data_IF_147445362276
#
_entry.id   IF_147445362276
#
_cell.length_a   1.000
_cell.length_b   1.000
_cell.length_c   1.000
_cell.angle_alpha   90.00
_cell.angle_beta   90.00
_cell.angle_gamma   90.00
#
_symmetry.space_group_name_H-M   'P 1'
#
loop_
_entity.id
_entity.type
_entity.pdbx_description
1 polymer ?
#
# COMPACT_ATOMS: atom_id res chain seq x y z
N UNK A 1 -6.05 9.41 35.13
CA UNK A 1 -4.97 8.32 34.57
C UNK A 1 -5.76 7.72 33.25
N UNK A 2 -6.59 7.44 33.26
CA UNK A 2 -7.82 6.47 32.19
C UNK A 2 -7.93 7.96 30.97
N UNK A 3 -8.40 8.25 31.27
CA UNK A 3 -8.74 10.18 30.74
C UNK A 3 -7.74 9.98 29.67
N UNK A 4 -6.93 10.27 30.38
CA UNK A 4 -5.39 11.11 30.06
C UNK A 4 -4.90 9.66 28.56
N UNK A 5 -4.81 8.49 29.03
CA UNK A 5 -4.56 7.06 28.51
C UNK A 5 -5.46 7.77 26.81
N UNK A 6 -6.99 7.66 27.22
CA UNK A 6 -7.88 7.78 25.81
C UNK A 6 -7.67 8.25 25.41
N UNK A 7 -6.94 9.79 25.88
CA UNK A 7 -6.84 11.12 24.55
C UNK A 7 -5.22 10.69 23.85
N UNK A 8 -4.41 10.24 24.80
CA UNK A 8 -2.79 9.88 24.02
C UNK A 8 -3.51 8.57 22.90
N UNK A 9 -4.05 7.37 23.20
CA UNK A 9 -4.30 6.43 21.86
C UNK A 9 -4.88 7.60 21.19
N UNK A 10 -6.07 8.11 21.18
CA UNK A 10 -6.55 9.09 20.15
C UNK A 10 -5.62 9.73 19.41
N UNK A 11 -4.71 10.41 19.62
CA UNK A 11 -3.49 11.48 19.40
C UNK A 11 -2.40 10.31 18.24
N UNK A 12 -2.06 9.46 19.19
CA UNK A 12 -1.24 8.37 18.63
C UNK A 12 -1.38 7.94 17.09
N UNK A 13 -3.50 7.07 17.23
CA UNK A 13 -3.54 7.08 15.80
C UNK A 13 -3.98 7.62 15.24
N UNK A 14 -4.32 9.01 15.74
CA UNK A 14 -4.48 10.35 14.35
C UNK A 14 -3.62 10.09 13.64
N UNK A 15 -2.04 10.40 14.56
CA UNK A 15 -0.90 11.31 14.11
C UNK A 15 -0.76 9.90 12.64
N UNK A 16 -1.17 8.50 13.18
CA UNK A 16 -0.81 7.49 11.67
C UNK A 16 -1.45 7.86 10.67
N UNK A 17 -2.79 7.81 11.07
CA UNK A 17 -3.99 8.18 10.33
C UNK A 17 -3.44 9.52 8.99
N UNK A 18 -3.06 10.64 9.48
CA UNK A 18 -2.12 11.84 8.81
C UNK A 18 -1.74 11.75 8.25
N UNK A 19 -0.20 11.04 8.70
CA UNK A 19 0.53 10.31 7.97
C UNK A 19 0.82 9.65 7.03
N UNK A 20 -0.29 8.43 6.96
CA UNK A 20 -0.65 7.69 5.79
C UNK A 20 -1.68 8.47 4.90
N UNK A 21 -2.38 9.21 5.10
CA UNK A 21 -3.29 10.34 4.32
C UNK A 21 -2.08 10.80 3.27
N UNK A 22 -1.14 11.42 3.89
CA UNK A 22 0.03 12.01 3.29
C UNK A 22 0.76 11.40 2.03
N UNK A 23 0.73 9.85 2.18
CA UNK A 23 0.71 8.91 1.36
C UNK A 23 0.27 8.51 0.03
N UNK A 24 -1.01 9.21 0.09
CA UNK A 24 -1.98 9.45 -0.78
C UNK A 24 -1.29 10.50 -1.39
N UNK A 25 -0.45 11.48 -1.29
CA UNK A 25 -0.28 12.87 -1.58
C UNK A 25 1.32 12.41 -2.41
N UNK A 26 1.87 11.01 -1.82
CA UNK A 26 2.80 10.17 -2.13
C UNK A 26 2.62 9.51 -3.61
N UNK A 27 1.50 8.94 -3.36
CA UNK A 27 1.12 8.06 -4.92
C UNK A 27 0.89 8.84 -6.12
N UNK A 28 0.06 10.15 -5.87
CA UNK A 28 -0.19 11.41 -6.61
C UNK A 28 1.05 11.70 -7.34
N UNK A 29 2.28 12.33 -6.70
CA UNK A 29 2.96 12.54 -7.34
C UNK A 29 3.92 11.52 -7.89
N UNK A 30 4.15 10.28 -7.32
CA UNK A 30 4.98 9.34 -7.80
C UNK A 30 4.28 9.19 -9.19
N UNK A 31 2.69 8.49 -9.14
CA UNK A 31 2.49 8.48 -10.69
C UNK A 31 2.66 9.86 -11.60
N UNK A 32 2.21 11.10 -11.11
CA UNK A 32 2.28 12.42 -12.02
C UNK A 32 3.90 12.26 -12.30
N UNK A 33 5.24 12.01 -11.71
CA UNK A 33 6.01 12.02 -12.18
C UNK A 33 6.71 10.74 -13.31
N UNK A 34 6.00 9.80 -13.56
CA UNK A 34 6.05 8.84 -14.10
C UNK A 34 5.46 8.81 -15.65
N UNK A 35 4.16 9.12 -15.45
CA UNK A 35 2.78 9.31 -16.66
C UNK A 35 3.62 10.51 -17.61
N UNK A 36 2.96 10.09 -18.61
CA UNK A 36 3.69 11.75 -19.36
C UNK A 36 2.55 12.82 -19.40
N UNK A 37 3.35 13.94 -19.56
CA UNK A 37 2.78 15.08 -19.36
C UNK A 37 1.18 15.82 -19.63
N UNK A 38 0.84 15.14 -20.91
CA UNK A 38 -0.36 15.20 -21.36
C UNK A 38 -1.26 14.61 -20.19
N UNK A 39 -1.30 13.83 -19.40
CA UNK A 39 -1.82 12.88 -18.38
C UNK A 39 -1.89 13.41 -16.62
N UNK A 40 -1.23 13.85 -16.46
CA UNK A 40 -0.72 14.71 -15.22
C UNK A 40 -1.84 14.96 -14.07
N UNK A 41 -3.03 16.02 -15.11
CA UNK A 41 -3.77 16.63 -14.35
C UNK A 41 -4.58 15.16 -14.14
N UNK A 42 -5.09 14.44 -15.13
CA UNK A 42 -5.96 12.97 -14.80
C UNK A 42 -5.88 12.89 -13.31
N UNK A 43 -4.38 12.07 -13.17
CA UNK A 43 -3.73 11.56 -12.17
C UNK A 43 -3.40 12.14 -11.12
N UNK A 44 -3.50 13.66 -10.67
CA UNK A 44 -3.57 13.62 -9.54
C UNK A 44 -5.36 14.38 -9.03
N UNK A 45 -6.46 14.56 -10.09
CA UNK A 45 -7.73 14.31 -10.01
C UNK A 45 -8.43 13.08 -9.53
N UNK A 46 -7.72 12.16 -10.34
CA UNK A 46 -8.40 10.66 -9.78
C UNK A 46 -7.57 10.66 -7.97
N UNK A 47 -6.62 10.38 -7.69
CA UNK A 47 -5.94 9.98 -6.45
C UNK A 47 -6.78 10.47 -5.24
N UNK A 48 -7.23 12.07 -5.58
CA UNK A 48 -8.06 12.81 -4.58
C UNK A 48 -9.51 12.06 -4.49
N UNK A 49 -10.22 12.30 -5.65
CA UNK A 49 -11.64 11.62 -5.54
C UNK A 49 -12.00 10.40 -5.75
N UNK A 50 -10.30 9.50 -5.58
CA UNK A 50 -10.65 8.00 -5.30
C UNK A 50 -10.65 7.95 -3.85
N UNK A 51 -9.82 8.30 -3.27
CA UNK A 51 -9.52 8.90 -1.69
C UNK A 51 -11.08 9.18 -1.26
N UNK A 52 -11.81 9.93 -1.78
CA UNK A 52 -13.51 10.37 -1.12
C UNK A 52 -14.58 9.18 -1.78
N UNK A 53 -14.14 8.75 -2.64
CA UNK A 53 -15.14 7.39 -3.01
C UNK A 53 -14.55 6.76 -1.85
N UNK A 54 -13.29 6.20 -2.12
CA UNK A 54 -13.25 4.83 -0.85
C UNK A 54 -13.67 5.19 0.69
N UNK A 55 -13.26 6.72 1.00
CA UNK A 55 -13.77 7.05 2.72
C UNK A 55 -15.48 7.16 2.34
N UNK A 56 -16.45 7.09 1.49
CA UNK A 56 -17.98 6.86 1.50
C UNK A 56 -17.75 5.36 1.53
N UNK A 57 -17.54 4.55 0.63
CA UNK A 57 -17.75 3.31 0.20
C UNK A 57 -17.10 2.68 2.04
N UNK A 58 -16.43 2.73 2.27
CA UNK A 58 -15.89 1.82 3.44
C UNK A 58 -16.13 2.53 4.65
N UNK A 59 -16.62 3.79 4.86
CA UNK A 59 -17.61 4.29 6.27
C UNK A 59 -18.82 3.92 6.14
N UNK A 60 -19.50 3.60 4.97
CA UNK A 60 -21.16 3.09 5.00
C UNK A 60 -21.01 1.39 4.83
N UNK A 61 -20.40 0.96 4.56
CA UNK A 61 -20.25 -0.58 4.18
C UNK A 61 -19.17 -1.57 4.45
N UNK A 62 -17.78 -0.73 4.22
CA UNK A 62 -16.27 -1.80 4.32
C UNK A 62 -16.03 -1.75 5.85
N UNK A 63 -16.06 -1.16 6.89
CA UNK A 63 -15.64 -1.23 8.23
C UNK A 63 -16.51 -2.16 8.20
N UNK A 64 -18.30 -2.06 8.37
CA UNK A 64 -18.79 -3.46 8.89
C UNK A 64 -18.47 -4.20 8.51
N UNK A 65 -18.55 -4.78 7.38
CA UNK A 65 -18.25 -5.63 6.16
C UNK A 65 -16.86 -6.48 7.21
N UNK A 66 -15.56 -5.78 7.41
CA UNK A 66 -14.39 -6.08 8.09
C UNK A 66 -14.57 -6.25 9.29
N UNK A 67 -14.84 -5.26 10.51
CA UNK A 67 -15.08 -5.54 11.88
C UNK A 67 -16.45 -5.13 12.65
N UNK A 68 -17.75 -5.24 12.31
CA UNK A 68 -18.95 -5.80 12.41
C UNK A 68 -19.15 -3.76 13.19
N UNK A 69 -18.83 -3.07 13.09
CA UNK A 69 -18.85 -1.98 13.44
C UNK A 69 -19.10 -0.51 12.77
N UNK A 70 -20.36 0.50 12.99
CA UNK A 70 -20.79 0.95 12.58
C UNK A 70 -21.52 2.27 12.88
N UNK A 71 -21.22 3.43 12.25
CA UNK A 71 -21.59 4.55 13.03
C UNK A 71 -22.78 5.49 12.89
N UNK A 72 -24.00 4.66 12.90
CA UNK A 72 -25.09 5.23 13.00
C UNK A 72 -25.37 5.23 14.37
N UNK A 73 -25.08 6.20 15.46
CA UNK A 73 -25.15 6.68 16.63
C UNK A 73 -25.21 8.15 16.88
N UNK A 74 -25.83 8.76 17.83
CA UNK A 74 -25.42 10.81 17.94
C UNK A 74 -23.80 10.93 18.21
N UNK A 75 -23.64 12.34 18.05
CA UNK A 75 -22.32 12.70 18.24
C UNK A 75 -21.79 12.58 19.33
N UNK A 76 -22.54 12.61 20.17
CA UNK A 76 -21.90 12.34 21.73
C UNK A 76 -21.45 10.81 22.09
N UNK A 77 -22.37 9.95 21.58
CA UNK A 77 -22.01 8.62 21.89
C UNK A 77 -20.49 8.14 21.23
N UNK A 78 -20.61 8.70 19.84
CA UNK A 78 -19.34 8.87 18.52
C UNK A 78 -18.33 9.52 19.44
N UNK A 79 -18.49 10.70 20.14
CA UNK A 79 -17.09 11.50 20.87
C UNK A 79 -16.37 10.74 21.84
N UNK A 80 -17.15 9.91 22.56
CA UNK A 80 -16.86 9.03 23.70
C UNK A 80 -15.08 8.97 23.26
N UNK A 81 -14.65 8.51 24.47
CA UNK A 81 -13.01 8.24 24.47
C UNK A 81 -12.35 8.90 23.15
N UNK A 82 -12.29 10.14 23.46
CA UNK A 82 -11.99 11.05 22.44
C UNK A 82 -12.24 10.74 20.87
N UNK A 83 -13.16 9.93 20.75
CA UNK A 83 -13.33 9.69 19.41
C UNK A 83 -12.46 8.18 18.86
N UNK A 84 -12.03 8.05 19.25
CA UNK A 84 -10.82 6.87 19.27
C UNK A 84 -11.46 5.94 18.24
N UNK A 85 -13.22 5.51 18.11
CA UNK A 85 -12.89 4.36 17.12
C UNK A 85 -13.03 4.73 15.87
N UNK A 86 -13.57 6.37 15.68
CA UNK A 86 -13.88 7.12 14.73
C UNK A 86 -11.88 7.25 14.26
N UNK A 87 -10.77 7.85 15.25
CA UNK A 87 -9.68 7.92 14.98
C UNK A 87 -9.36 6.31 13.95
N UNK A 88 -9.72 5.21 14.79
CA UNK A 88 -9.36 4.06 14.24
C UNK A 88 -10.05 3.19 12.56
N UNK A 89 -11.13 4.27 12.69
CA UNK A 89 -11.99 4.00 10.95
C UNK A 89 -10.57 4.98 10.03
N UNK A 90 -10.96 6.65 10.61
CA UNK A 90 -9.88 6.88 9.68
C UNK A 90 -8.79 6.35 9.63
N UNK A 91 -7.72 5.98 9.89
CA UNK A 91 -6.52 5.33 9.74
C UNK A 91 -6.18 3.93 9.03
N UNK A 92 -7.51 3.23 9.06
CA UNK A 92 -7.84 1.87 8.48
C UNK A 92 -8.43 2.34 6.88
N UNK A 93 -9.36 3.28 7.04
CA UNK A 93 -9.80 3.74 5.70
C UNK A 93 -8.92 4.27 4.83
N UNK A 94 -7.56 4.66 5.57
CA UNK A 94 -5.90 5.65 4.88
C UNK A 94 -5.43 4.10 4.34
N UNK A 95 -5.47 2.92 4.44
CA UNK A 95 -4.95 1.64 4.24
C UNK A 95 -5.98 1.02 3.14
N UNK A 96 -7.38 1.17 3.09
CA UNK A 96 -7.85 0.40 2.32
C UNK A 96 -7.99 1.56 0.99
N UNK A 97 -8.18 2.96 1.32
CA UNK A 97 -7.95 3.49 -0.11
C UNK A 97 -6.40 3.52 -0.28
N UNK A 98 -5.61 3.29 0.05
CA UNK A 98 -4.36 2.51 -0.58
C UNK A 98 -4.18 1.89 -1.93
N UNK A 99 -5.32 0.89 -1.49
CA UNK A 99 -5.49 -0.28 -2.90
C UNK A 99 -6.18 0.22 -3.68
N UNK A 100 -6.91 1.45 -4.11
CA UNK A 100 -7.43 2.06 -5.53
C UNK A 100 -6.28 2.95 -6.08
N UNK A 101 -5.28 3.24 -4.97
CA UNK A 101 -4.23 4.04 -5.30
C UNK A 101 -3.12 2.98 -6.02
N UNK A 102 -3.17 2.19 -5.80
CA UNK A 102 -2.07 1.13 -6.14
C UNK A 102 -2.31 0.15 -7.52
N UNK A 103 -3.63 0.34 -7.44
CA UNK A 103 -4.29 -0.42 -8.84
C UNK A 103 -4.07 0.94 -9.69
N UNK A 104 -4.49 2.54 -9.50
CA UNK A 104 -3.92 2.99 -10.80
C UNK A 104 -2.84 3.44 -11.24
N UNK A 105 -2.12 3.46 -10.30
CA UNK A 105 -0.50 3.09 -10.88
C UNK A 105 -0.46 2.59 -11.91
N UNK A 106 -0.94 1.18 -11.39
CA UNK A 106 -0.90 -0.22 -12.75
C UNK A 106 -1.16 0.46 -14.05
N UNK A 107 -2.18 1.35 -14.13
CA UNK A 107 -3.74 1.21 -14.51
C UNK A 107 -3.38 2.79 -15.51
N UNK A 108 -2.88 3.27 -15.13
CA UNK A 108 -2.12 4.98 -15.50
C UNK A 108 -2.44 4.69 -16.87
N UNK A 109 -2.83 5.66 -17.28
CA UNK A 109 -3.05 7.01 -19.03
C UNK A 109 -3.95 6.36 -19.68
N UNK A 110 -4.62 4.85 -19.29
CA UNK A 110 -5.50 4.65 -20.28
C UNK A 110 -6.78 3.93 -19.57
N UNK A 111 -6.83 3.71 -17.84
CA UNK A 111 -8.28 3.79 -16.96
C UNK A 111 -9.21 5.01 -17.35
N UNK A 112 -10.28 4.59 -17.70
CA UNK A 112 -11.30 5.53 -18.19
C UNK A 112 -11.68 5.90 -16.20
N UNK A 113 -12.16 7.51 -15.87
CA UNK A 113 -12.74 7.95 -14.86
C UNK A 113 -13.60 7.25 -14.09
N UNK A 114 -14.63 7.06 -14.52
CA UNK A 114 -15.91 6.80 -14.06
C UNK A 114 -15.90 5.02 -13.57
N UNK A 115 -15.69 4.26 -14.59
CA UNK A 115 -15.34 2.59 -14.11
C UNK A 115 -14.15 2.75 -13.39
N UNK A 116 -13.45 2.99 -13.10
CA UNK A 116 -12.25 3.11 -11.86
C UNK A 116 -12.57 3.49 -10.92
N UNK A 117 -13.53 4.98 -10.95
CA UNK A 117 -14.56 5.01 -9.12
C UNK A 117 -15.51 3.95 -9.10
N UNK A 118 -15.86 3.19 -9.69
CA UNK A 118 -17.22 1.96 -9.56
C UNK A 118 -16.51 1.02 -9.01
N UNK A 119 -15.41 0.70 -9.92
CA UNK A 119 -14.03 -0.31 -9.03
C UNK A 119 -13.58 -0.14 -7.92
N UNK A 120 -13.20 0.81 -7.62
CA UNK A 120 -12.92 1.48 -6.19
C UNK A 120 -13.83 1.38 -5.06
N UNK A 121 -15.09 1.93 -5.44
CA UNK A 121 -16.12 1.70 -4.27
C UNK A 121 -16.26 -0.13 -4.41
N UNK A 122 -16.68 -0.40 -5.23
CA UNK A 122 -16.49 -2.34 -4.53
C UNK A 122 -15.81 -3.23 -3.86
N UNK A 123 -14.17 -2.72 -4.66
CA UNK A 123 -13.36 -2.87 -3.78
C UNK A 123 -12.92 -2.32 -2.65
N UNK A 124 -13.10 -1.41 -2.17
CA UNK A 124 -13.06 -0.90 -0.62
C UNK A 124 -14.16 -1.24 0.18
N UNK A 125 -15.65 -1.03 -0.63
CA UNK A 125 -16.64 -0.98 0.17
C UNK A 125 -16.71 -2.50 0.30
N UNK A 126 -16.49 -3.22 -0.43
CA UNK A 126 -16.78 -5.14 -0.27
C UNK A 126 -15.37 -6.04 -0.16
N UNK A 127 -14.53 -5.72 -1.31
CA UNK A 127 -13.76 -6.86 -1.96
C UNK A 127 -12.72 -7.15 -0.71
N UNK A 128 -11.83 -5.58 -0.71
CA UNK A 128 -10.90 -5.56 0.88
C UNK A 128 -11.56 -5.52 2.09
N UNK A 129 -12.26 -5.39 2.35
CA UNK A 129 -13.06 -5.55 3.95
C UNK A 129 -12.76 -7.14 4.51
N UNK A 130 -13.18 -7.77 3.14
CA UNK A 130 -13.36 -9.28 3.73
C UNK A 130 -12.21 -10.02 3.66
N UNK A 131 -10.59 -8.91 3.42
CA UNK A 131 -9.84 -9.50 3.47
C UNK A 131 -8.92 -9.05 4.64
N UNK A 132 -9.19 -7.94 5.03
CA UNK A 132 -9.30 -6.91 6.15
C UNK A 132 -9.53 -7.78 7.48
N UNK A 133 -11.31 -7.98 7.14
CA UNK A 133 -11.73 -8.89 8.45
C UNK A 133 -11.33 -10.42 8.33
N UNK A 134 -10.93 -10.81 8.16
CA UNK A 134 -10.45 -12.74 7.92
C UNK A 134 -8.73 -12.20 8.53
N UNK A 135 -8.28 -11.25 8.20
CA UNK A 135 -6.79 -11.66 8.95
C UNK A 135 -6.57 -10.87 9.93
N UNK A 136 -7.01 -9.63 9.97
CA UNK A 136 -6.79 -8.47 11.12
C UNK A 136 -8.16 -8.45 11.87
N UNK A 137 -9.29 -8.91 11.84
CA UNK A 137 -10.61 -8.84 12.74
C UNK A 137 -10.79 -10.34 13.15
N UNK A 138 -10.18 -11.55 12.79
CA UNK A 138 -10.38 -12.91 12.80
C UNK A 138 -11.66 -13.47 12.39
N UNK A 139 -12.42 -12.64 11.13
CA UNK A 139 -13.69 -12.78 10.85
C UNK A 139 -13.67 -14.40 10.08
N UNK A 140 -14.56 -14.68 10.08
CA UNK A 140 -15.10 -15.71 8.78
C UNK A 140 -14.26 -16.90 9.04
N UNK A 141 -13.61 -17.17 10.31
CA UNK A 141 -12.66 -18.38 10.82
C UNK A 141 -11.39 -18.63 10.16
N UNK A 142 -10.69 -17.84 9.12
CA UNK A 142 -10.10 -17.97 8.13
C UNK A 142 -8.39 -18.21 8.90
N UNK A 143 -8.22 -17.35 10.22
CA UNK A 143 -7.24 -17.11 10.90
C UNK A 143 -7.24 -18.66 11.70
N UNK A 144 -8.26 -19.26 12.19
CA UNK A 144 -8.42 -20.49 12.80
C UNK A 144 -8.05 -21.58 11.97
N UNK A 145 -8.57 -21.54 10.65
CA UNK A 145 -8.59 -22.48 9.96
C UNK A 145 -6.73 -22.50 9.18
N UNK A 146 -6.40 -21.55 9.18
CA UNK A 146 -4.71 -21.29 9.04
C UNK A 146 -4.08 -22.00 10.31
N UNK A 147 -4.29 -21.24 11.57
CA UNK A 147 -3.60 -22.13 12.85
C UNK A 147 -3.93 -23.38 12.85
N UNK A 148 -5.23 -24.62 12.77
CA UNK A 148 -5.31 -25.86 12.41
C UNK A 148 -4.29 -26.34 11.36
N UNK A 149 -3.76 -25.47 9.95
CA UNK A 149 -2.85 -26.36 9.12
C UNK A 149 -1.98 -26.26 9.36
N UNK A 150 -1.11 -25.02 9.83
CA UNK A 150 0.31 -24.37 9.73
C UNK A 150 0.78 -24.32 10.99
N UNK A 151 0.00 -25.03 12.04
CA UNK A 151 0.28 -24.51 13.64
C UNK A 151 0.34 -23.18 14.27
N UNK A 152 0.34 -22.08 13.20
CA UNK A 152 0.11 -20.62 13.76
C UNK A 152 -0.77 -19.79 12.86
N UNK A 153 -1.37 -19.05 13.28
CA UNK A 153 -2.08 -17.87 12.61
C UNK A 153 -1.37 -17.44 11.99
N UNK A 154 -1.62 -16.95 10.66
CA UNK A 154 -0.96 -15.75 9.59
C UNK A 154 -0.38 -14.39 10.35
N UNK A 155 0.58 -14.21 10.53
CA UNK A 155 1.06 -12.62 10.66
C UNK A 155 1.25 -11.95 10.07
N UNK A 156 0.37 -10.79 9.92
CA UNK A 156 0.74 -9.39 9.05
C UNK A 156 0.53 -8.32 9.84
N UNK A 157 1.54 -7.80 10.11
CA UNK A 157 1.50 -6.61 11.48
C UNK A 157 0.92 -5.44 10.70
N UNK A 158 2.01 -5.04 9.66
CA UNK A 158 0.73 -3.89 8.76
C UNK A 158 0.32 -4.14 7.70
N UNK A 159 0.24 -5.17 7.01
CA UNK A 159 -0.42 -5.65 5.50
C UNK A 159 0.83 -5.69 3.84
N UNK A 160 1.72 -6.25 4.73
CA UNK A 160 2.39 -6.56 3.22
C UNK A 160 1.45 -7.81 2.60
N UNK A 161 0.74 -8.39 3.27
CA UNK A 161 0.03 -9.04 2.21
C UNK A 161 -1.57 -8.85 2.29
N UNK A 162 -1.94 -8.26 3.64
CA UNK A 162 -4.16 -7.43 3.78
C UNK A 162 -3.42 -6.25 2.62
N UNK A 163 -2.56 -5.48 2.26
CA UNK A 163 -2.93 -4.46 1.76
C UNK A 163 -2.16 -4.35 0.41
N UNK A 164 -1.03 -4.58 0.35
CA UNK A 164 -0.08 -4.50 -0.92
C UNK A 164 0.19 -5.94 -1.74
N UNK A 165 0.08 -7.27 -1.48
CA UNK A 165 -0.21 -8.07 -1.85
C UNK A 165 -1.71 -8.09 -2.73
N UNK A 166 -2.88 -7.74 -1.91
CA UNK A 166 -4.32 -8.01 -2.13
C UNK A 166 -3.87 -6.42 -3.20
N UNK A 167 -3.89 -5.52 -3.07
CA UNK A 167 -3.67 -3.97 -3.85
C UNK A 167 -2.92 -4.88 -5.32
N UNK A 168 -1.78 -5.06 -5.43
CA UNK A 168 -1.04 -5.65 -6.28
C UNK A 168 -1.65 -6.83 -7.49
N UNK A 169 -2.25 -7.79 -6.34
CA UNK A 169 -2.65 -9.12 -7.38
C UNK A 169 -4.26 -8.91 -7.57
N UNK A 170 -4.92 -8.10 -7.46
CA UNK A 170 -5.91 -7.51 -8.48
C UNK A 170 -5.74 -6.19 -9.13
N UNK A 171 -4.84 -5.27 -9.12
CA UNK A 171 -4.03 -4.68 -10.44
C UNK A 171 -3.54 -5.64 -11.58
N UNK A 172 -2.76 -6.58 -11.39
CA UNK A 172 -2.63 -7.73 -12.07
C UNK A 172 -3.58 -7.65 -13.80
N UNK A 173 -4.80 -8.14 -12.67
CA UNK A 173 -6.07 -8.65 -13.87
C UNK A 173 -6.14 -7.48 -14.65
N UNK A 174 -6.41 -6.07 -14.16
CA UNK A 174 -6.53 -4.81 -14.62
C UNK A 174 -5.66 -4.69 -15.41
N UNK A 175 -4.90 -4.83 -15.30
CA UNK A 175 -3.49 -4.00 -16.37
C UNK A 175 -3.19 -5.46 -17.33
N UNK A 176 -3.67 -6.73 -17.20
CA UNK A 176 -4.29 -7.30 -18.09
C UNK A 176 -5.07 -7.31 -19.25
N UNK A 177 -6.36 -6.68 -18.81
CA UNK A 177 -7.67 -6.61 -19.34
C UNK A 177 -7.77 -5.16 -20.12
N UNK A 178 -6.48 -3.87 -19.28
CA UNK A 178 -7.01 -2.84 -20.29
C UNK A 178 -5.72 -2.56 -21.46
N UNK A 179 -4.60 -3.93 -21.48
CA UNK A 179 -3.38 -4.19 -22.03
C UNK A 179 -2.71 -3.01 -22.07
N UNK A 180 -1.85 -2.84 -23.34
CA UNK A 180 -0.60 -2.07 -22.91
C UNK A 180 -1.11 -0.73 -23.78
N UNK A 181 -0.32 0.31 -23.13
CA UNK A 181 -0.25 1.90 -23.77
C UNK A 181 -0.02 1.70 -25.07
N UNK A 182 -0.95 2.59 -25.72
CA UNK A 182 0.03 3.17 -27.45
C UNK A 182 0.82 3.25 -27.48
N UNK A 183 1.37 2.50 -28.32
CA UNK A 183 2.58 2.30 -28.97
C UNK A 183 3.87 1.83 -28.18
N UNK A 184 3.43 1.33 -26.81
CA UNK A 184 4.61 0.87 -26.07
C UNK A 184 5.50 -0.45 -26.60
N UNK A 185 4.54 -1.26 -27.53
CA UNK A 185 4.48 -2.70 -27.73
C UNK A 185 4.39 -2.44 -28.97
N UNK A 186 5.61 -2.14 -29.73
CA UNK A 186 5.11 -2.02 -31.56
C UNK A 186 5.29 -3.52 -32.68
N UNK A 187 4.28 -3.49 -33.39
CA UNK A 187 4.47 -4.64 -34.44
C UNK A 187 5.78 -4.98 -35.01
N UNK A 188 6.37 -4.31 -35.22
CA UNK A 188 7.81 -4.78 -35.33
C UNK A 188 8.85 -5.61 -34.52
N UNK A 189 8.52 -5.36 -33.40
CA UNK A 189 9.06 -6.49 -32.05
C UNK A 189 9.60 -4.95 -30.80
N UNK A 190 9.67 -3.86 -31.91
CA UNK A 190 10.35 -2.51 -30.90
C UNK A 190 9.66 -2.29 -29.91
N UNK A 191 10.26 -1.58 -28.72
CA UNK A 191 9.80 -1.66 -27.54
C UNK A 191 10.05 0.26 -27.59
N UNK A 192 8.71 1.02 -27.36
CA UNK A 192 9.35 2.71 -27.07
C UNK A 192 9.00 2.48 -25.76
N UNK A 193 10.03 3.39 -24.62
CA UNK A 193 10.36 3.66 -23.63
C UNK A 193 9.48 5.03 -23.19
N UNK A 194 9.28 4.92 -22.04
CA UNK A 194 7.72 6.05 -21.77
C UNK A 194 8.75 6.47 -20.52
N UNK A 195 9.81 7.51 -20.65
CA UNK A 195 10.59 7.53 -19.40
C UNK A 195 9.50 8.32 -19.00
N UNK A 196 10.01 8.87 -17.55
CA UNK A 196 9.54 9.53 -16.03
C UNK A 196 9.32 11.21 -17.01
N UNK A 197 8.47 11.56 -16.43
CA UNK A 197 8.28 13.41 -16.75
C UNK A 197 8.50 13.85 -16.01
N UNK A 198 8.96 13.86 -14.77
CA UNK A 198 9.55 14.26 -13.98
C UNK A 198 10.37 13.70 -13.29
N UNK A 199 11.43 13.80 -12.73
CA UNK A 199 12.44 12.77 -11.63
C UNK A 199 12.29 13.71 -10.48
N UNK A 200 11.95 14.98 -10.30
CA UNK A 200 11.88 15.51 -9.27
C UNK A 200 10.01 15.15 -8.19
N UNK A 201 9.26 14.89 -8.90
CA UNK A 201 7.54 14.57 -8.29
C UNK A 201 7.63 13.13 -8.27
N UNK A 202 8.65 12.23 -9.03
CA UNK A 202 9.30 10.87 -8.75
C UNK A 202 9.64 10.64 -7.58
N UNK A 203 10.86 11.28 -7.29
CA UNK A 203 11.84 11.68 -5.83
C UNK A 203 10.77 12.36 -4.80
N UNK A 204 10.07 12.96 -5.12
CA UNK A 204 9.37 13.61 -4.14
C UNK A 204 7.86 13.03 -3.75
N UNK A 205 7.48 11.99 -4.65
CA UNK A 205 6.23 10.80 -3.56
C UNK A 205 7.00 10.13 -3.40
N UNK A 206 7.93 9.52 -3.81
CA UNK A 206 8.53 8.87 -3.22
C UNK A 206 9.18 8.74 -1.47
N UNK A 207 9.86 9.98 -1.44
CA UNK A 207 9.96 10.95 -0.09
C UNK A 207 8.84 10.75 0.95
N UNK A 208 7.38 11.68 0.44
CA UNK A 208 6.58 11.31 1.23
C UNK A 208 5.99 10.00 1.16
N UNK A 209 5.94 9.08 0.68
CA UNK A 209 5.45 7.63 1.00
C UNK A 209 6.35 6.98 2.12
N UNK A 210 8.01 7.51 2.07
CA UNK A 210 8.87 6.85 2.69
C UNK A 210 8.74 7.17 4.49
N UNK A 211 8.50 8.47 4.16
CA UNK A 211 7.93 9.38 5.61
C UNK A 211 6.22 8.68 5.90
N UNK A 212 5.19 8.64 5.20
CA UNK A 212 3.85 8.18 5.52
C UNK A 212 4.30 6.97 6.22
N UNK A 213 5.34 5.96 5.72
CA UNK A 213 5.14 4.39 6.36
C UNK A 213 5.44 4.32 7.50
N UNK A 214 6.04 5.10 8.10
CA UNK A 214 6.37 4.94 9.70
C UNK A 214 5.70 5.21 10.34
N UNK A 215 3.84 6.31 9.68
CA UNK A 215 2.68 5.79 10.19
C UNK A 215 2.08 4.67 9.92
N UNK A 216 2.44 4.38 9.06
CA UNK A 216 1.86 2.57 8.54
C UNK A 216 2.16 1.77 9.63
N UNK A 217 3.36 1.52 9.41
CA UNK A 217 3.96 0.98 10.23
C UNK A 217 3.65 1.24 11.95
N UNK A 218 4.46 1.92 12.74
CA UNK A 218 4.66 2.13 13.36
C UNK A 218 3.12 2.05 14.52
N UNK A 219 2.41 3.11 13.89
CA UNK A 219 0.68 3.44 14.37
C UNK A 219 0.01 1.87 13.98
N UNK A 220 0.15 1.02 13.27
CA UNK A 220 -0.17 -0.20 13.47
C UNK A 220 -0.18 -0.85 14.81
N UNK A 221 -0.09 -0.36 15.59
CA UNK A 221 0.23 -1.22 16.97
C UNK A 221 -1.41 -0.10 17.48
N UNK A 222 -2.02 0.73 16.87
CA UNK A 222 -3.26 1.40 17.29
C UNK A 222 -3.35 2.29 18.61
N UNK A 223 -2.63 1.64 19.89
CA UNK A 223 -2.09 2.18 20.77
C UNK A 223 -1.04 2.15 21.65
N UNK A 224 -0.80 3.58 22.44
CA UNK A 224 0.33 4.00 22.98
C UNK A 224 1.61 3.10 23.31
N UNK A 225 0.93 2.29 24.03
CA UNK A 225 1.07 0.96 25.68
C UNK A 225 1.85 -0.21 24.36
N UNK A 226 1.28 -0.21 22.99
CA UNK A 226 2.19 -1.00 21.92
C UNK A 226 2.87 -0.90 20.96
N UNK A 227 3.29 1.01 21.31
CA UNK A 227 4.37 1.22 20.14
C UNK A 227 5.30 0.42 20.19
N UNK A 228 6.73 0.11 19.58
CA UNK A 228 7.46 -0.23 19.67
C UNK A 228 8.54 0.78 18.94
N UNK A 229 10.13 0.60 19.26
CA UNK A 229 10.65 0.90 18.65
C UNK A 229 11.81 -0.09 17.66
N UNK A 230 11.27 -1.32 17.69
CA UNK A 230 11.62 -2.32 16.94
C UNK A 230 11.01 -1.85 15.59
N UNK A 231 9.73 -1.87 15.63
CA UNK A 231 9.03 -1.57 14.16
C UNK A 231 9.82 -0.46 13.44
N UNK A 232 9.75 0.89 14.31
CA UNK A 232 10.40 2.09 13.09
C UNK A 232 11.85 1.30 12.95
N UNK A 233 12.66 0.94 13.66
CA UNK A 233 14.18 0.58 13.08
C UNK A 233 13.98 -0.65 12.11
N UNK A 234 13.29 -1.70 11.77
CA UNK A 234 12.92 -2.51 10.99
C UNK A 234 12.33 -1.82 9.52
N UNK A 235 11.53 -0.98 9.68
CA UNK A 235 11.17 -0.03 8.76
C UNK A 235 12.26 0.61 8.35
N UNK A 236 13.03 1.02 8.98
CA UNK A 236 14.35 1.89 8.43
C UNK A 236 15.27 0.79 7.88
N UNK A 237 15.78 -0.30 8.25
CA UNK A 237 16.44 -1.18 7.70
C UNK A 237 15.82 -1.54 6.97
N UNK A 238 14.68 -1.82 6.63
CA UNK A 238 14.31 -2.61 5.24
C UNK A 238 14.21 -1.69 3.76
N UNK A 239 13.77 -0.33 4.05
CA UNK A 239 14.02 0.77 3.25
C UNK A 239 15.28 0.67 3.18
N UNK A 240 16.09 0.85 3.58
CA UNK A 240 17.66 0.80 3.48
C UNK A 240 17.81 -0.24 2.02
N UNK A 241 17.68 -1.37 2.69
CA UNK A 241 18.10 -2.60 2.07
C UNK A 241 17.41 -2.83 0.27
N UNK A 242 16.17 -2.34 0.41
CA UNK A 242 15.24 -2.14 -0.75
C UNK A 242 15.96 -0.89 -1.79
N UNK A 243 16.23 -0.31 -1.12
CA UNK A 243 17.21 1.12 -1.75
C UNK A 243 18.75 0.71 -2.65
N UNK A 244 19.38 0.57 -1.25
CA UNK A 244 20.69 -0.37 -1.89
C UNK A 244 20.73 -0.84 -3.10
N UNK A 245 19.46 -1.89 -2.47
CA UNK A 245 19.51 -3.29 -3.77
C UNK A 245 19.24 -2.79 -5.04
N UNK A 246 18.24 -2.00 -4.92
CA UNK A 246 17.87 -1.68 -6.46
C UNK A 246 18.84 -0.31 -6.95
N UNK A 247 19.92 -0.06 -6.56
CA UNK A 247 20.59 0.96 -6.61
C UNK A 247 21.38 0.03 -7.53
N UNK A 248 21.99 -0.48 -6.82
CA UNK A 248 22.81 -1.72 -7.31
C UNK A 248 22.06 -2.38 -8.19
N UNK A 249 21.21 -3.43 -8.56
CA UNK A 249 20.69 -3.68 -9.87
C UNK A 249 20.49 -3.39 -10.95
N UNK A 250 19.60 -1.66 -10.49
CA UNK A 250 19.15 -1.10 -11.25
C UNK A 250 19.92 -0.29 -11.86
N UNK A 251 21.09 -0.23 -11.53
CA UNK A 251 22.35 0.38 -11.95
C UNK A 251 22.11 2.02 -11.95
N UNK A 252 21.97 2.47 -10.83
CA UNK A 252 21.45 3.88 -10.31
C UNK A 252 20.24 4.53 -10.98
N UNK A 253 19.53 3.96 -11.57
CA UNK A 253 18.27 3.86 -13.15
C UNK A 253 16.84 5.00 -11.63
N UNK A 254 16.93 6.08 -11.44
CA UNK A 254 16.14 7.36 -10.80
C UNK A 254 14.72 6.01 -10.55
N UNK A 255 14.16 5.64 -11.13
CA UNK A 255 12.75 4.93 -11.62
C UNK A 255 13.37 3.45 -10.86
N UNK A 256 14.12 3.33 -10.82
CA UNK A 256 14.91 1.97 -9.61
C UNK A 256 14.79 2.19 -8.32
N UNK A 257 15.90 3.27 -8.00
CA UNK A 257 16.07 3.55 -6.45
C UNK A 257 15.07 4.62 -5.95
N UNK A 258 14.53 4.84 -6.28
CA UNK A 258 13.04 5.84 -6.02
C UNK A 258 12.00 4.76 -5.64
N UNK A 259 12.04 3.31 -6.32
CA UNK A 259 10.93 2.59 -5.86
C UNK A 259 11.74 1.57 -4.35
N UNK A 260 12.78 1.44 -4.79
CA UNK A 260 13.18 0.37 -3.67
C UNK A 260 13.23 0.53 -2.80
N UNK A 261 13.47 1.74 -2.17
CA UNK A 261 12.72 1.87 -0.38
C UNK A 261 11.58 1.61 -0.24
N UNK A 262 10.62 1.74 -1.20
CA UNK A 262 9.01 1.22 -1.28
C UNK A 262 8.80 -0.24 -0.96
N UNK A 263 9.74 -0.93 -1.93
CA UNK A 263 9.64 -2.51 -2.14
C UNK A 263 10.02 -3.11 -0.99
N UNK A 264 11.20 -2.17 -0.30
CA UNK A 264 11.59 -2.81 1.43
C UNK A 264 10.43 -2.24 2.09
N UNK A 265 9.94 -1.32 2.19
CA UNK A 265 8.93 -1.27 3.25
C UNK A 265 7.64 -1.84 2.82
N UNK A 266 7.15 -2.25 1.56
CA UNK A 266 6.35 -3.17 1.08
C UNK A 266 6.41 -4.31 2.36
N UNK A 267 7.85 -4.95 2.01
CA UNK A 267 7.57 -6.18 2.49
C UNK A 267 8.14 -6.25 4.07
N UNK A 268 8.53 -5.03 4.57
CA UNK A 268 8.81 -5.56 6.50
C UNK A 268 7.42 -5.55 6.85
N UNK A 269 6.30 -4.83 6.15
CA UNK A 269 4.94 -4.72 7.00
C UNK A 269 4.57 -5.58 7.67
N UNK A 270 4.34 -6.96 7.17
CA UNK A 270 4.27 -8.18 7.83
C UNK A 270 4.60 -8.48 8.95
N UNK A 271 6.36 -8.64 9.14
CA UNK A 271 7.15 -8.44 10.29
C UNK A 271 7.68 -8.13 10.99
N UNK A 272 7.54 -6.11 10.97
CA UNK A 272 8.22 -5.34 11.40
C UNK A 272 8.36 -5.24 13.04
N UNK A 273 7.48 -5.77 13.47
CA UNK A 273 7.49 -6.57 15.16
C UNK A 273 7.87 -7.49 15.85
N UNK A 274 8.80 -8.21 14.57
CA UNK A 274 9.08 -9.57 15.46
C UNK A 274 10.53 -9.81 14.30
N UNK A 275 10.75 -8.75 13.62
CA UNK A 275 12.47 -9.03 12.96
C UNK A 275 13.55 -8.46 13.73
N UNK A 276 14.73 -9.05 13.63
CA UNK A 276 15.53 -8.59 14.04
C UNK A 276 15.94 -7.58 12.98
N UNK A 277 16.38 -6.67 13.26
CA UNK A 277 16.91 -5.24 12.45
C UNK A 277 17.85 -5.27 11.45
N UNK A 278 19.12 -6.76 11.44
CA UNK A 278 19.70 -7.19 10.23
C UNK A 278 18.55 -8.22 9.18
N UNK A 279 17.97 -8.75 10.05
CA UNK A 279 16.80 -9.64 8.46
C UNK A 279 15.92 -8.72 7.82
N UNK A 280 15.51 -7.23 8.67
CA UNK A 280 14.29 -6.53 8.11
C UNK A 280 15.35 -5.96 7.23
N UNK A 281 16.92 -5.40 7.36
CA UNK A 281 17.71 -5.00 6.05
C UNK A 281 18.13 -6.39 5.17
N UNK A 282 18.40 -7.49 5.18
CA UNK A 282 17.95 -9.01 3.91
C UNK A 282 16.49 -8.24 3.18
N UNK A 283 15.21 -8.52 4.33
CA UNK A 283 13.96 -8.56 3.97
C UNK A 283 13.82 -7.54 2.62
N UNK A 284 14.12 -6.11 3.12
CA UNK A 284 13.84 -5.21 2.11
C UNK A 284 14.92 -5.44 0.95
N UNK A 285 16.44 -5.70 1.11
CA UNK A 285 17.26 -6.15 -0.13
C UNK A 285 16.69 -6.87 -0.97
N UNK A 286 16.36 -8.24 -0.79
CA UNK A 286 15.48 -9.17 -1.41
C UNK A 286 14.12 -8.38 -2.02
N UNK A 287 13.92 -7.69 -1.42
CA UNK A 287 12.49 -7.07 -2.22
C UNK A 287 12.88 -6.36 -3.44
N UNK A 288 13.72 -5.24 -3.25
CA UNK A 288 14.33 -4.54 -3.73
C UNK A 288 15.14 -5.19 -5.59
N UNK A 289 15.35 -6.70 -5.00
CA UNK A 289 15.93 -7.18 -6.26
C UNK A 289 14.52 -8.03 -6.78
N UNK A 290 13.63 -8.49 -5.95
CA UNK A 290 12.46 -9.14 -6.86
C UNK A 290 11.35 -7.99 -7.87
N UNK A 291 11.54 -6.71 -7.23
CA UNK A 291 11.15 -5.77 -7.78
C UNK A 291 11.62 -5.69 -9.27
N UNK A 292 13.25 -4.98 -9.11
CA UNK A 292 13.89 -4.64 -10.39
C UNK A 292 13.76 -5.94 -10.86
N UNK A 293 14.28 -7.00 -10.40
CA UNK A 293 14.13 -8.47 -11.99
C UNK A 293 12.38 -8.36 -11.97
N UNK A 294 11.61 -8.46 -11.87
CA UNK A 294 10.42 -8.65 -12.34
C UNK A 294 9.85 -7.71 -13.10
N UNK A 295 9.97 -6.30 -12.49
CA UNK A 295 9.42 -5.15 -13.51
C UNK A 295 10.07 -4.97 -14.64
N UNK A 296 11.03 -5.66 -14.50
CA UNK A 296 12.36 -5.41 -16.17
C UNK A 296 11.67 -6.68 -16.70
N UNK A 297 11.63 -7.50 -16.19
CA UNK A 297 11.07 -9.05 -16.76
C UNK A 297 9.43 -8.99 -17.47
N UNK A 298 8.32 -8.35 -16.40
CA UNK A 298 7.17 -7.66 -16.74
C UNK A 298 7.14 -7.09 -18.14
N UNK A 299 8.22 -6.20 -17.93
CA UNK A 299 7.48 -5.09 -19.09
C UNK A 299 8.92 -5.85 -20.06
N UNK A 300 9.74 -6.38 -20.35
CA UNK A 300 10.77 -6.66 -21.35
C UNK A 300 10.56 -7.99 -22.35
N UNK A 301 10.20 -8.83 -21.38
CA UNK A 301 9.86 -10.27 -21.97
C UNK A 301 8.26 -10.80 -22.50
N UNK A 302 7.55 -10.12 -21.59
CA UNK A 302 6.23 -10.77 -20.79
C UNK A 302 5.21 -9.72 -21.46
N UNK A 303 5.48 -8.37 -21.83
CA UNK A 303 4.82 -7.37 -22.65
C UNK A 303 3.61 -7.02 -21.93
N UNK A 304 4.07 -6.88 -20.82
CA UNK A 304 2.56 -6.30 -19.82
C UNK A 304 3.17 -5.02 -19.44
N UNK A 305 2.38 -4.22 -19.78
CA UNK A 305 2.81 -2.79 -20.06
C UNK A 305 2.25 -2.17 -17.98
N UNK A 306 2.56 -2.61 -17.33
CA UNK A 306 2.66 -1.94 -15.69
C UNK A 306 3.25 -1.07 -15.51
N UNK A 307 2.20 0.35 -15.37
CA UNK A 307 3.25 1.71 -15.13
C UNK A 307 4.12 2.13 -14.32
N UNK A 308 3.84 1.52 -13.11
CA UNK A 308 4.41 1.88 -11.56
C UNK A 308 5.13 0.39 -11.62
N UNK A 309 4.61 -0.24 -12.26
CA UNK A 309 5.39 -1.99 -11.89
C UNK A 309 4.69 -2.67 -10.06
N UNK A 310 3.15 -1.97 -10.22
CA UNK A 310 2.72 -1.84 -9.00
C UNK A 310 2.67 -3.87 -8.87
N UNK A 311 2.05 -4.75 -9.57
CA UNK A 311 2.78 -6.01 -9.21
C UNK A 311 3.87 -6.27 -9.16
N UNK A 312 4.46 -6.51 -9.60
CA UNK A 312 6.10 -6.78 -8.85
C UNK A 312 6.65 -5.88 -7.69
N UNK A 313 5.96 -4.55 -7.55
CA UNK A 313 6.60 -3.96 -6.32
C UNK A 313 5.00 -4.00 -4.98
N UNK A 314 4.36 -4.24 -5.46
CA UNK A 314 3.23 -4.51 -4.08
C UNK A 314 2.91 -5.74 -4.13
N UNK A 315 2.38 -6.32 -5.15
CA UNK A 315 2.14 -7.82 -5.46
C UNK A 315 3.30 -9.39 -4.76
N UNK A 316 4.23 -8.66 -5.66
CA UNK A 316 5.29 -9.88 -5.09
C UNK A 316 6.25 -9.76 -4.12
N UNK A 317 6.37 -8.34 -3.70
CA UNK A 317 7.61 -7.91 -2.41
C UNK A 317 6.02 -8.04 -1.54
N UNK A 318 4.95 -7.93 -1.33
CA UNK A 318 4.09 -7.89 -0.35
C UNK A 318 3.92 -9.53 -0.19
N UNK A 319 3.64 -10.65 -0.96
CA UNK A 319 3.81 -11.80 -1.05
C UNK A 319 5.47 -12.47 0.21
N UNK A 320 6.45 -11.85 -0.49
CA UNK A 320 7.52 -11.82 0.27
C UNK A 320 7.72 -11.48 1.29
N UNK A 321 6.87 -10.59 1.72
CA UNK A 321 7.09 -9.86 2.95
C UNK A 321 6.00 -10.90 4.08
N UNK A 322 5.00 -11.17 3.42
CA UNK A 322 4.08 -11.92 4.24
C UNK A 322 5.23 -13.62 4.69
N UNK A 323 5.87 -14.01 3.77
CA UNK A 323 6.99 -15.45 4.12
C UNK A 323 7.47 -15.45 4.72
N UNK A 324 8.01 -13.94 4.48
CA UNK A 324 9.34 -13.67 5.45
C UNK A 324 9.26 -13.48 7.16
N UNK A 325 8.04 -13.22 7.44
CA UNK A 325 7.74 -12.78 8.83
C UNK A 325 7.49 -14.28 9.22
N UNK A 326 7.07 -15.16 8.48
CA UNK A 326 7.11 -16.88 9.11
C UNK A 326 8.79 -17.54 8.99
#
# INVERSE_FOLDING_TARGET
MESSKQGMDALFILLGAVMVLAMHAGFAFLELGTVRGKNQVNALVKILVDFCVSTIAYFFVGYTVAYGVDFFSGAEVLAQKNGYELVKFFFLLTFAAAIPAIISGGIAERAKFHPQMLATAVIVGLLYPLCEGAVWANKFGIQTWIASVTGGPMHDFAGSVVVHAFGGWIALPAVLILGARRNRYRKDGGMSAHPPSSIPFLALGSWILAVGWFGFNVMSAQTIDKISGLVAVNSLMALVGGTLMAALLGKNDPGFVYNGPLAGLVAVCAGSDVMHPAGALAVGAIAGAIFVFMFTLTQNKWKIDDVLGVWPLHGLCGVWGGIAAG
#
